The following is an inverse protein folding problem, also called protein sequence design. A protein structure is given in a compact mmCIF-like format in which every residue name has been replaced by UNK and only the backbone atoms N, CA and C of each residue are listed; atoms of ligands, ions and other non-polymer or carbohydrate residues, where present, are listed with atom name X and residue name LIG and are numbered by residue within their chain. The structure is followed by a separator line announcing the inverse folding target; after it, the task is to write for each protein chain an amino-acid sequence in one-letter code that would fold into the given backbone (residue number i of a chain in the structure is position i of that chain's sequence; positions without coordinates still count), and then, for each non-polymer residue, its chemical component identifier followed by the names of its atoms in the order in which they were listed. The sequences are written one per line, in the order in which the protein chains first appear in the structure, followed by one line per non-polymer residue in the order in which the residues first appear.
data_IF_890813132271
#
_entry.id   IF_890813132271
#
_cell.length_a   1.000
_cell.length_b   1.000
_cell.length_c   1.000
_cell.angle_alpha   90.00
_cell.angle_beta   90.00
_cell.angle_gamma   90.00
#
_symmetry.space_group_name_H-M   'P 1'
#
loop_
_entity.id
_entity.type
_entity.pdbx_description
1 polymer ?
#
# COMPACT_ATOMS: atom_id res chain seq x y z
N UNK A 1 6.67 27.20 17.07
CA UNK A 1 5.56 25.90 17.61
C UNK A 1 4.39 26.78 16.02
N UNK A 2 4.74 25.94 14.72
CA UNK A 2 4.16 26.31 13.89
C UNK A 2 2.82 25.86 13.86
N UNK A 3 1.44 26.91 13.82
CA UNK A 3 0.29 26.44 14.17
C UNK A 3 0.01 25.59 12.86
N UNK A 4 -0.08 24.58 13.38
CA UNK A 4 -0.38 23.23 12.40
C UNK A 4 -2.20 23.48 11.76
N UNK A 5 -1.78 24.39 10.71
CA UNK A 5 -3.00 24.88 9.80
C UNK A 5 -3.72 23.56 9.50
N UNK A 6 -4.78 23.09 10.22
CA UNK A 6 -5.84 22.01 9.84
C UNK A 6 -5.78 21.33 8.47
N UNK A 7 -6.39 20.45 7.87
CA UNK A 7 -6.86 19.97 6.52
C UNK A 7 -7.96 20.90 6.41
N UNK A 8 -7.83 21.12 5.41
CA UNK A 8 -9.37 22.04 4.78
C UNK A 8 -10.51 20.66 3.87
N UNK A 9 -11.57 21.14 3.22
CA UNK A 9 -12.44 20.01 2.70
C UNK A 9 -11.72 19.30 1.65
N UNK A 10 -10.93 20.39 0.33
CA UNK A 10 -10.51 19.40 -0.40
C UNK A 10 -9.39 19.09 -0.09
N UNK A 11 -8.24 19.59 0.57
CA UNK A 11 -6.84 18.85 1.09
C UNK A 11 -7.32 17.17 1.78
N UNK A 12 -8.46 17.50 2.52
CA UNK A 12 -8.95 15.84 3.15
C UNK A 12 -9.57 15.31 2.06
N UNK A 13 -10.73 15.67 1.18
CA UNK A 13 -10.64 14.96 -0.29
C UNK A 13 -9.82 14.17 -1.22
N UNK A 14 -8.40 14.98 -1.63
CA UNK A 14 -7.64 14.68 -1.81
C UNK A 14 -6.46 13.40 -1.42
N UNK A 15 -6.31 13.79 -0.08
CA UNK A 15 -5.79 13.13 0.69
C UNK A 15 -6.24 11.83 0.70
N UNK A 16 -7.61 11.35 0.93
CA UNK A 16 -8.43 10.43 0.97
C UNK A 16 -8.00 9.52 -0.41
N UNK A 17 -8.11 10.31 -1.83
CA UNK A 17 -7.87 9.94 -3.29
C UNK A 17 -6.53 9.33 -3.17
N UNK A 18 -5.39 9.91 -3.09
CA UNK A 18 -4.25 9.33 -3.11
C UNK A 18 -3.99 7.97 -2.03
N UNK A 19 -4.88 8.10 -1.55
CA UNK A 19 -4.32 6.54 -0.57
C UNK A 19 -5.38 5.57 -0.81
N UNK A 20 -6.05 5.93 -2.31
CA UNK A 20 -7.22 5.33 -2.87
C UNK A 20 -8.28 4.65 -1.96
N UNK A 21 -9.02 5.56 -1.24
CA UNK A 21 -9.47 4.68 -0.71
C UNK A 21 -11.31 5.86 -1.06
N UNK A 22 -12.47 5.18 -0.16
CA UNK A 22 -13.68 5.51 -0.30
C UNK A 22 -14.01 6.35 0.82
N UNK A 23 -14.65 7.11 0.75
CA UNK A 23 -15.37 7.87 2.20
C UNK A 23 -15.61 7.02 2.51
N UNK A 24 -16.50 5.55 2.57
CA UNK A 24 -16.52 4.56 3.52
C UNK A 24 -15.69 4.14 4.36
N UNK A 25 -14.57 3.57 3.43
CA UNK A 25 -13.03 3.38 4.30
C UNK A 25 -12.44 4.28 5.05
N UNK A 26 -12.65 5.76 4.56
CA UNK A 26 -12.57 6.64 6.12
C UNK A 26 -13.26 6.29 7.21
N UNK A 27 -14.33 6.50 6.86
CA UNK A 27 -14.89 5.99 8.04
C UNK A 27 -14.88 5.17 8.75
N UNK A 28 -14.60 4.03 8.39
CA UNK A 28 -13.74 2.55 9.55
C UNK A 28 -12.52 3.16 10.01
N UNK A 29 -11.86 3.62 9.00
CA UNK A 29 -10.27 3.72 9.57
C UNK A 29 -10.39 5.10 10.88
N UNK A 30 -11.32 6.08 10.66
CA UNK A 30 -11.37 7.15 11.50
C UNK A 30 -12.82 7.01 12.67
N UNK A 31 -13.37 6.01 12.71
CA UNK A 31 -14.77 5.36 13.53
C UNK A 31 -15.48 6.72 13.80
N UNK A 32 -15.96 7.05 11.92
CA UNK A 32 -16.97 7.74 11.49
C UNK A 32 -17.76 7.28 10.75
N UNK A 33 -19.21 7.84 10.52
CA UNK A 33 -20.01 7.36 9.28
C UNK A 33 -19.27 7.92 7.58
N UNK A 34 -20.00 7.04 6.63
CA UNK A 34 -19.56 7.41 5.21
C UNK A 34 -19.98 9.21 5.40
N UNK A 35 -21.11 9.25 5.56
CA UNK A 35 -21.93 10.59 5.76
C UNK A 35 -20.91 11.81 6.39
N UNK A 36 -20.53 11.63 7.28
CA UNK A 36 -19.57 12.53 8.08
C UNK A 36 -18.48 12.73 7.18
N UNK A 37 -18.14 11.61 6.52
CA UNK A 37 -16.89 12.01 5.70
C UNK A 37 -17.50 12.78 4.71
N UNK A 38 -18.28 12.71 4.06
CA UNK A 38 -18.83 13.44 2.69
C UNK A 38 -19.32 14.76 3.16
N UNK A 39 -19.57 15.33 4.51
CA UNK A 39 -19.54 16.02 4.90
C UNK A 39 -18.75 17.21 4.90
N UNK A 40 -17.09 16.83 5.51
CA UNK A 40 -16.20 17.70 5.82
C UNK A 40 -15.50 17.59 4.65
N UNK A 41 -15.55 16.46 3.39
CA UNK A 41 -14.79 16.95 2.52
C UNK A 41 -15.86 18.01 1.43
N UNK A 42 -17.47 18.37 1.53
CA UNK A 42 -18.08 19.35 0.62
C UNK A 42 -17.75 20.83 1.76
N UNK A 43 -16.96 20.67 2.60
CA UNK A 43 -16.41 21.81 3.98
C UNK A 43 -18.12 21.88 4.69
N UNK A 44 -19.08 21.25 4.69
CA UNK A 44 -20.00 21.31 5.65
C UNK A 44 -19.82 21.25 6.91
N UNK A 45 -19.00 20.81 7.23
CA UNK A 45 -18.09 20.33 8.53
C UNK A 45 -16.62 20.71 8.21
N UNK A 46 -16.10 20.47 9.55
CA UNK A 46 -14.47 20.35 9.71
C UNK A 46 -14.07 19.11 10.11
N UNK A 47 -13.32 18.14 9.50
CA UNK A 47 -12.70 16.73 9.55
C UNK A 47 -11.59 17.36 11.46
N UNK A 48 -12.59 16.03 12.08
CA UNK A 48 -11.62 16.41 13.69
C UNK A 48 -10.13 15.78 13.43
N UNK A 49 -9.74 16.57 13.98
CA UNK A 49 -8.17 16.55 14.13
C UNK A 49 -7.24 15.13 14.02
N UNK A 50 -8.08 14.24 15.20
CA UNK A 50 -7.82 12.89 14.81
C UNK A 50 -8.24 11.97 13.81
N UNK A 51 -9.04 12.36 13.42
CA UNK A 51 -9.06 11.78 11.64
C UNK A 51 -8.06 12.13 10.77
N UNK A 52 -7.77 13.65 10.71
CA UNK A 52 -6.83 14.30 10.06
C UNK A 52 -5.49 13.57 10.30
N UNK A 53 -5.28 13.90 11.12
CA UNK A 53 -3.98 12.79 12.11
C UNK A 53 -3.44 11.22 11.06
N UNK A 54 -5.31 10.32 11.20
CA UNK A 54 -4.88 8.93 11.25
C UNK A 54 -4.34 8.73 9.81
N UNK A 55 -5.26 9.95 8.93
CA UNK A 55 -4.85 9.84 7.41
C UNK A 55 -3.32 10.36 7.10
N UNK A 56 -3.08 11.20 7.67
CA UNK A 56 -1.47 11.91 7.75
C UNK A 56 -0.29 10.69 8.03
N UNK A 57 -0.95 10.16 9.52
CA UNK A 57 0.09 8.86 9.83
C UNK A 57 -0.03 7.54 8.57
N UNK A 58 -0.92 7.49 7.98
CA UNK A 58 -0.80 5.85 6.82
C UNK A 58 -0.24 6.80 5.71
N UNK A 59 -0.17 8.15 5.12
CA UNK A 59 0.53 8.82 3.99
C UNK A 59 1.90 8.60 4.46
N UNK A 60 2.46 9.10 5.49
CA UNK A 60 3.48 8.93 6.05
C UNK A 60 4.56 7.21 6.06
N UNK A 61 3.73 6.24 6.78
CA UNK A 61 3.88 4.66 6.54
C UNK A 61 4.05 4.36 5.22
N UNK A 62 2.75 5.06 4.80
CA UNK A 62 3.13 4.58 2.64
C UNK A 62 4.27 5.18 2.30
N UNK A 63 4.57 6.87 2.43
CA UNK A 63 6.05 6.85 1.99
C UNK A 63 7.36 6.32 2.35
N UNK A 64 7.32 5.82 3.59
CA UNK A 64 8.36 5.50 4.60
C UNK A 64 8.34 4.20 3.71
N UNK A 65 7.44 3.18 3.68
CA UNK A 65 7.37 1.83 3.05
C UNK A 65 8.11 1.96 1.15
N UNK A 66 7.80 3.44 0.77
CA UNK A 66 8.09 3.33 -0.69
C UNK A 66 9.91 3.88 -0.55
N UNK A 67 10.14 4.46 0.08
CA UNK A 67 11.63 5.08 0.47
C UNK A 67 12.34 3.33 0.85
N UNK A 68 12.30 2.72 1.78
CA UNK A 68 12.84 1.77 2.36
C UNK A 68 12.89 0.55 1.23
N UNK A 69 11.98 0.61 0.39
CA UNK A 69 11.73 -0.56 -0.56
C UNK A 69 12.66 -0.49 -1.72
N UNK A 70 12.87 0.60 -1.90
CA UNK A 70 13.37 1.56 -3.69
C UNK A 70 14.28 1.03 -2.80
N UNK A 71 15.19 1.52 -1.52
CA UNK A 71 16.53 1.35 -1.45
C UNK A 71 17.53 -0.10 -1.05
N UNK A 72 16.22 -0.76 -0.83
CA UNK A 72 16.40 -2.34 -1.01
C UNK A 72 16.39 -2.94 -2.62
N UNK A 73 15.74 -2.62 -3.41
CA UNK A 73 16.00 -2.89 -4.45
C UNK A 73 17.27 -2.44 -5.28
N UNK A 74 17.74 -0.83 -4.91
CA UNK A 74 19.20 -0.53 -5.17
C UNK A 74 19.81 -1.47 -4.53
N UNK A 75 20.03 -1.51 -3.60
CA UNK A 75 20.90 -2.35 -2.94
C UNK A 75 21.01 -4.26 -3.13
N UNK A 76 19.76 -4.29 -3.92
CA UNK A 76 20.14 -5.83 -4.72
C UNK A 76 20.72 -5.57 -5.63
N UNK A 77 20.54 -4.75 -6.55
CA UNK A 77 20.96 -4.27 -8.09
C UNK A 77 22.66 -3.69 -8.09
N UNK A 78 23.28 -3.38 -7.01
CA UNK A 78 24.21 -3.69 -6.65
C UNK A 78 24.87 -5.12 -6.34
N UNK A 79 24.38 -5.97 -6.57
CA UNK A 79 24.93 -7.35 -6.23
C UNK A 79 24.25 -8.28 -7.22
N UNK A 80 23.32 -7.90 -7.71
CA UNK A 80 22.58 -8.51 -9.21
C UNK A 80 22.62 -7.89 -10.16
N UNK A 81 22.50 -8.80 -11.51
CA UNK A 81 22.31 -7.34 -12.90
C UNK A 81 20.81 -7.31 -12.52
N UNK A 82 20.89 -5.90 -12.69
CA UNK A 82 19.17 -5.45 -13.44
C UNK A 82 18.64 -5.66 -14.02
N UNK A 83 17.27 -6.40 -13.78
CA UNK A 83 15.78 -6.72 -14.29
C UNK A 83 14.85 -6.34 -13.92
N UNK A 84 13.71 -7.05 -14.91
CA UNK A 84 12.51 -6.87 -14.56
C UNK A 84 12.23 -7.25 -13.17
N UNK A 85 11.34 -6.80 -12.15
CA UNK A 85 11.35 -7.15 -10.94
C UNK A 85 9.53 -7.13 -10.92
N UNK A 86 9.73 -8.71 -9.98
CA UNK A 86 8.14 -9.20 -9.55
C UNK A 86 7.63 -8.60 -8.53
N UNK A 87 6.33 -7.56 -8.00
CA UNK A 87 5.94 -7.32 -6.78
C UNK A 87 4.23 -7.64 -6.34
N UNK A 88 4.34 -8.41 -5.98
CA UNK A 88 3.12 -9.22 -4.87
C UNK A 88 2.23 -8.36 -4.60
N UNK A 89 0.82 -8.17 -4.84
CA UNK A 89 -0.05 -7.44 -4.17
C UNK A 89 -0.97 -8.39 -3.97
N UNK A 90 -2.08 -7.78 -3.14
CA UNK A 90 -3.19 -8.44 -2.67
C UNK A 90 -4.39 -8.08 -3.17
N UNK A 91 -4.95 -8.93 -4.21
CA UNK A 91 -6.50 -8.81 -4.59
C UNK A 91 -7.66 -8.24 -3.77
N UNK A 92 -7.96 -8.86 -2.71
CA UNK A 92 -9.36 -8.98 -1.79
C UNK A 92 -8.57 -8.81 -0.36
N UNK A 93 -8.93 -7.68 0.39
CA UNK A 93 -8.87 -8.07 1.52
C UNK A 93 -8.99 -8.90 2.67
N UNK A 94 -9.54 -10.35 2.24
CA UNK A 94 -9.13 -11.44 2.96
C UNK A 94 -8.08 -11.96 2.44
N UNK A 95 -7.70 -12.09 1.15
CA UNK A 95 -6.07 -12.70 0.87
C UNK A 95 -5.36 -11.43 1.96
N UNK A 96 -5.25 -10.45 1.22
CA UNK A 96 -4.75 -9.53 2.00
C UNK A 96 -4.11 -9.60 3.78
N UNK A 97 -5.24 -9.80 4.21
CA UNK A 97 -5.22 -10.10 5.87
C UNK A 97 -4.92 -11.52 5.88
N UNK A 98 -4.78 -12.34 5.36
CA UNK A 98 -4.52 -13.86 5.56
C UNK A 98 -2.80 -14.22 5.23
N UNK A 99 -2.24 -13.39 4.44
CA UNK A 99 -0.77 -13.14 4.14
C UNK A 99 0.28 -12.03 4.72
N UNK A 100 -0.59 -11.33 5.37
CA UNK A 100 0.13 -9.79 6.04
C UNK A 100 -0.01 -9.39 7.27
N UNK A 101 -0.11 -10.59 8.18
CA UNK A 101 -1.13 -10.00 9.70
C UNK A 101 -0.19 -9.07 10.18
N UNK A 102 1.18 -8.68 9.76
CA UNK A 102 1.97 -7.81 10.47
C UNK A 102 1.63 -6.45 9.81
N UNK A 103 0.92 -6.10 8.73
CA UNK A 103 0.88 -4.95 8.01
C UNK A 103 -0.21 -4.56 8.58
N UNK A 104 -0.92 -5.54 9.16
CA UNK A 104 -2.35 -5.15 9.55
C UNK A 104 -2.31 -4.30 10.51
N UNK A 105 -1.85 -3.62 11.42
CA UNK A 105 -1.91 -2.79 12.61
C UNK A 105 -1.37 -1.40 12.00
N UNK A 106 -0.97 -1.25 10.36
CA UNK A 106 -0.16 0.01 10.02
C UNK A 106 -1.04 0.42 8.63
N UNK A 107 -1.70 -0.67 7.87
CA UNK A 107 -2.21 -0.56 7.09
C UNK A 107 -3.33 -1.19 6.60
N UNK A 108 -4.24 -1.62 7.83
CA UNK A 108 -5.37 -2.26 7.83
C UNK A 108 -6.16 -2.92 6.46
N UNK A 109 -6.30 -1.88 5.24
CA UNK A 109 -6.61 -1.86 4.26
C UNK A 109 -5.50 -2.23 3.14
N UNK A 110 -6.54 -3.25 2.27
CA UNK A 110 -5.28 -3.84 0.90
C UNK A 110 -5.00 -2.75 0.31
N UNK A 111 -6.05 -1.91 -0.17
CA UNK A 111 -6.30 -0.58 -1.07
C UNK A 111 -4.72 0.79 -0.62
N UNK A 112 -4.36 0.58 0.43
CA UNK A 112 -3.14 1.09 0.97
C UNK A 112 -2.02 0.58 0.69
N UNK A 113 -1.89 -0.89 0.45
CA UNK A 113 -0.45 -2.03 0.62
C UNK A 113 -0.69 -1.68 -1.01
N UNK A 114 -1.87 -1.78 -2.03
CA UNK A 114 -1.50 -1.85 -3.23
C UNK A 114 -1.39 0.14 -3.75
N UNK A 115 -1.81 1.12 -2.89
CA UNK A 115 -1.30 2.15 -3.40
C UNK A 115 0.17 2.62 -2.76
N UNK A 116 0.66 1.45 -2.07
CA UNK A 116 2.37 2.02 -1.38
C UNK A 116 2.98 0.67 -2.68
N UNK A 117 2.66 -0.02 -3.07
CA UNK A 117 3.10 -1.12 -4.78
C UNK A 117 3.13 0.07 -5.72
N UNK A 118 1.88 0.71 -6.13
CA UNK A 118 2.41 1.58 -6.94
C UNK A 118 2.91 2.37 -7.08
N UNK A 119 3.57 3.56 -5.75
CA UNK A 119 4.39 4.22 -5.75
C UNK A 119 5.61 3.93 -5.61
N UNK A 120 6.03 3.02 -5.37
CA UNK A 120 6.89 1.94 -5.46
C UNK A 120 7.09 1.66 -6.80
N UNK A 121 6.09 1.30 -7.57
CA UNK A 121 6.83 0.79 -9.08
C UNK A 121 7.05 2.42 -10.02
N UNK A 122 6.33 3.22 -9.52
CA UNK A 122 6.40 4.38 -10.17
C UNK A 122 8.26 4.95 -9.55
N UNK A 123 8.26 4.96 -8.01
CA UNK A 123 10.06 5.15 -7.83
C UNK A 123 10.96 4.96 -8.43
N UNK A 124 10.63 3.05 -8.27
CA UNK A 124 11.82 2.13 -8.86
C UNK A 124 12.06 2.88 -10.79
N UNK A 125 11.25 2.78 -11.36
CA UNK A 125 11.05 3.54 -12.56
C UNK A 125 11.90 4.88 -12.70
N UNK A 126 11.76 5.89 -11.89
CA UNK A 126 11.89 7.18 -11.87
C UNK A 126 13.65 7.46 -11.77
N UNK A 127 13.95 6.91 -10.44
CA UNK A 127 15.05 6.91 -9.56
C UNK A 127 16.29 5.64 -10.00
N UNK A 128 15.58 4.46 -10.13
CA UNK A 128 16.63 3.26 -10.58
C UNK A 128 16.65 2.60 -12.10
N UNK A 129 15.64 3.62 -13.11
CA UNK A 129 14.98 2.58 -14.17
C UNK A 129 14.97 1.57 -14.08
N UNK A 130 14.37 1.10 -13.38
CA UNK A 130 13.73 -0.68 -13.00
C UNK A 130 12.50 -0.90 -13.29
N UNK A 131 11.93 -1.67 -13.96
CA UNK A 131 10.86 -1.83 -14.29
C UNK A 131 10.02 -2.92 -13.12
N UNK A 132 8.98 -2.08 -12.52
CA UNK A 132 8.53 -3.76 -11.49
C UNK A 132 7.11 -3.73 -11.97
N UNK A 133 6.19 -5.00 -12.18
CA UNK A 133 5.14 -5.95 -12.31
C UNK A 133 4.63 -5.72 -11.07
N UNK A 134 3.55 -5.52 -10.78
CA UNK A 134 2.44 -5.66 -9.93
C UNK A 134 1.77 -7.11 -10.03
N UNK A 135 1.93 -7.96 -9.42
CA UNK A 135 1.65 -9.09 -9.69
C UNK A 135 0.50 -9.63 -8.32
N UNK A 136 -0.55 -9.63 -8.82
CA UNK A 136 -2.10 -10.43 -7.88
C UNK A 136 -1.74 -11.03 -7.55
N UNK A 137 -1.60 -11.91 -5.85
CA UNK A 137 -1.22 -13.07 -5.57
C UNK A 137 -2.99 -14.05 -5.62
N UNK A 138 -2.38 -14.94 -6.78
CA UNK A 138 -3.10 -16.21 -7.15
C UNK A 138 -2.77 -17.03 -5.93
N UNK A 139 -3.99 -17.34 -5.28
CA UNK A 139 -3.40 -18.31 -3.79
C UNK A 139 -3.16 -20.27 -4.57
N UNK A 140 -4.38 -20.09 -5.65
CA UNK A 140 -4.40 -21.56 -5.77
C UNK A 140 -3.11 -21.81 -6.82
N UNK A 141 -2.47 -21.17 -7.65
CA UNK A 141 -1.22 -20.95 -8.32
C UNK A 141 -0.24 -21.04 -7.42
N UNK A 142 -0.13 -20.42 -6.60
CA UNK A 142 0.89 -20.02 -5.69
C UNK A 142 0.90 -21.10 -4.57
N UNK A 143 0.22 -22.05 -4.26
CA UNK A 143 0.08 -23.24 -3.36
C UNK A 143 0.34 -24.26 -4.31
N UNK A 144 0.15 -24.41 -5.76
CA UNK A 144 0.60 -25.33 -6.79
C UNK A 144 2.25 -25.36 -7.01
N UNK A 145 2.74 -24.22 -7.14
CA UNK A 145 3.66 -23.75 -7.56
C UNK A 145 5.09 -24.27 -5.98
N UNK A 146 4.38 -23.76 -4.51
CA UNK A 146 4.99 -24.47 -3.62
C UNK A 146 4.97 -25.91 -3.89
N UNK A 147 4.03 -26.56 -3.75
CA UNK A 147 4.05 -28.02 -3.42
C UNK A 147 5.20 -28.64 -4.62
N UNK A 148 5.16 -28.02 -5.94
CA UNK A 148 6.09 -28.29 -6.92
C UNK A 148 7.18 -28.30 -6.59
N UNK A 149 7.48 -26.93 -5.63
CA UNK A 149 8.93 -26.65 -5.23
C UNK A 149 9.42 -26.95 -4.22
N UNK A 150 8.81 -27.72 -3.43
CA UNK A 150 8.79 -28.34 -2.14
C UNK A 150 9.10 -27.01 -1.16
N UNK A 151 8.74 -25.71 -1.13
CA UNK A 151 8.83 -24.67 -0.51
C UNK A 151 7.63 -24.11 0.78
N UNK A 152 8.13 -23.33 1.68
CA UNK A 152 7.23 -23.15 2.78
C UNK A 152 6.34 -22.13 2.37
N UNK A 153 5.72 -21.41 3.45
CA UNK A 153 5.07 -20.44 3.27
C UNK A 153 5.65 -18.95 3.55
N UNK A 154 6.09 -17.95 2.84
CA UNK A 154 7.07 -16.94 3.49
C UNK A 154 6.75 -16.05 1.89
N UNK A 155 6.95 -14.64 2.49
CA UNK A 155 6.96 -13.25 1.38
C UNK A 155 8.16 -13.81 0.28
N UNK A 156 9.14 -14.26 0.98
CA UNK A 156 10.44 -15.13 -0.28
C UNK A 156 10.25 -16.18 -1.40
N UNK A 157 8.89 -16.55 -1.16
CA UNK A 157 8.44 -18.17 -1.67
C UNK A 157 7.11 -17.41 -2.81
N UNK A 158 6.42 -16.50 -2.27
CA UNK A 158 5.66 -15.51 -3.11
C UNK A 158 6.60 -14.75 -3.98
N UNK A 159 7.26 -14.02 -3.58
CA UNK A 159 8.26 -13.36 -4.38
C UNK A 159 9.09 -13.98 -5.80
N UNK A 160 9.20 -15.71 -5.41
CA UNK A 160 9.92 -15.86 -6.87
C UNK A 160 8.94 -17.05 -7.49
N UNK A 161 7.27 -16.91 -6.68
CA UNK A 161 6.40 -17.07 -7.37
C UNK A 161 6.23 -16.57 -8.49
N UNK A 162 5.84 -15.42 -7.99
CA UNK A 162 5.52 -13.65 -8.65
C UNK A 162 6.21 -13.67 -9.95
N UNK A 163 7.45 -14.24 -9.89
CA UNK A 163 9.01 -13.74 -10.83
C UNK A 163 8.37 -14.78 -11.88
N UNK A 164 7.86 -16.03 -12.05
CA UNK A 164 6.93 -16.98 -12.94
C UNK A 164 6.02 -15.85 -13.52
N UNK A 165 5.20 -14.64 -13.61
CA UNK A 165 4.17 -14.20 -13.98
C UNK A 165 4.58 -13.54 -14.96
N UNK A 166 6.15 -12.79 -14.87
CA UNK A 166 6.83 -11.78 -15.94
C UNK A 166 6.66 -11.83 -17.28
#
# INVERSE_FOLDING_TARGET
MSKNIGLNAIEMSYLRQSLSLSPAQVGQLTNHTEADVLAWENGESMAPELAQKKLLEIDDIIEMQVLNTTDGIEALFKKEPKRQLAFVVYPTQAIYSQYNPEFLSSLPLTELYNTSAWRIKKECKLVLEVDVSLIPLDVEAYKAYREQHGMSESRESRAKWAATQL
#
